data_IF_364018657740
#
_entry.id   IF_364018657740
#
_cell.length_a   1.000
_cell.length_b   1.000
_cell.length_c   1.000
_cell.angle_alpha   90.00
_cell.angle_beta   90.00
_cell.angle_gamma   90.00
#
_symmetry.space_group_name_H-M   'P 1'
#
loop_
_entity.id
_entity.type
_entity.pdbx_description
1 polymer ?
#
# COMPACT_ATOMS: atom_id res chain seq x y z
N UNK A 1 2.77 -16.20 10.94
CA UNK A 1 1.77 -15.52 11.73
C UNK A 1 0.57 -15.86 10.56
N UNK A 2 -0.30 -15.76 10.90
CA UNK A 2 -1.67 -15.48 10.30
C UNK A 2 -2.06 -14.05 8.98
N UNK A 3 -1.74 -14.09 8.20
CA UNK A 3 -1.99 -13.02 7.04
C UNK A 3 -3.58 -12.86 7.42
N UNK A 4 -3.59 -11.42 7.88
CA UNK A 4 -5.40 -10.97 7.75
C UNK A 4 -6.33 -11.07 6.98
N UNK A 5 -7.21 -11.30 6.45
CA UNK A 5 -7.94 -11.20 5.56
C UNK A 5 -8.22 -9.45 4.94
N UNK A 6 -8.52 -9.59 3.72
CA UNK A 6 -8.67 -8.68 3.07
C UNK A 6 -9.96 -7.94 3.82
N UNK A 7 -9.22 -6.21 3.42
CA UNK A 7 -10.60 -5.40 4.04
C UNK A 7 -11.86 -5.53 3.13
N UNK A 8 -12.94 -5.29 3.89
CA UNK A 8 -14.30 -5.77 3.73
C UNK A 8 -14.63 -4.67 2.68
N UNK A 9 -15.07 -5.24 1.28
CA UNK A 9 -15.33 -3.81 0.19
C UNK A 9 -16.58 -2.94 1.06
N UNK A 10 -16.30 -1.74 0.90
CA UNK A 10 -17.23 -0.45 1.36
C UNK A 10 -18.14 -0.42 -0.13
N UNK A 11 -18.84 0.38 -0.05
CA UNK A 11 -20.37 0.57 -0.94
C UNK A 11 -20.00 1.27 -2.18
N UNK A 12 -19.35 0.38 -3.07
CA UNK A 12 -18.91 0.44 -4.22
C UNK A 12 -19.92 0.49 -5.22
N UNK A 13 -20.39 1.43 -6.39
CA UNK A 13 -21.12 1.07 -7.51
C UNK A 13 -21.50 0.45 -8.20
N UNK A 14 -22.24 -0.42 -8.51
CA UNK A 14 -22.34 -1.55 -8.90
C UNK A 14 -21.15 -2.09 -10.35
N UNK A 15 -21.68 -0.61 -11.24
CA UNK A 15 -21.07 -0.93 -12.15
C UNK A 15 -19.65 -0.73 -12.53
N UNK A 16 -18.81 0.23 -11.75
CA UNK A 16 -17.46 0.34 -11.36
C UNK A 16 -16.49 -0.98 -11.14
N UNK A 17 -17.48 -1.15 -9.89
CA UNK A 17 -16.78 -2.40 -9.66
C UNK A 17 -16.04 -3.58 -10.52
N UNK A 18 -17.37 -3.80 -11.80
CA UNK A 18 -17.62 -5.03 -12.77
C UNK A 18 -16.63 -4.76 -13.71
N UNK A 19 -16.38 -3.15 -14.32
CA UNK A 19 -15.72 -2.78 -15.21
C UNK A 19 -13.90 -2.88 -14.75
N UNK A 20 -13.78 -2.65 -13.83
CA UNK A 20 -12.45 -2.60 -12.99
C UNK A 20 -11.94 -4.21 -13.30
N UNK A 21 -13.28 -5.59 -12.64
CA UNK A 21 -13.16 -6.82 -13.21
C UNK A 21 -12.73 -7.45 -13.97
N UNK A 22 -13.62 -6.68 -14.85
CA UNK A 22 -13.37 -7.64 -16.06
C UNK A 22 -12.64 -6.76 -16.98
N UNK A 23 -11.63 -5.38 -16.62
CA UNK A 23 -10.31 -5.30 -17.13
C UNK A 23 -9.46 -5.58 -16.47
N UNK A 24 -9.10 -6.48 -15.59
CA UNK A 24 -8.74 -7.54 -14.76
C UNK A 24 -8.11 -8.89 -15.59
N UNK A 25 -9.02 -9.10 -15.86
CA UNK A 25 -9.55 -10.41 -17.04
C UNK A 25 -8.89 -10.74 -18.34
N UNK A 26 -8.37 -9.34 -19.22
CA UNK A 26 -8.34 -8.83 -20.34
C UNK A 26 -6.94 -9.63 -20.34
N UNK A 27 -6.46 -10.65 -21.25
CA UNK A 27 -5.01 -10.95 -21.90
C UNK A 27 -3.70 -10.44 -21.32
N UNK A 28 -3.79 -8.81 -21.54
CA UNK A 28 -2.91 -8.07 -21.69
C UNK A 28 -2.45 -7.88 -20.17
N UNK A 29 -3.43 -7.98 -18.92
CA UNK A 29 -3.11 -7.25 -18.02
C UNK A 29 -3.14 -8.78 -17.01
N UNK A 30 -3.17 -10.20 -17.07
CA UNK A 30 -3.02 -11.10 -16.17
C UNK A 30 -2.75 -11.02 -14.91
N UNK A 31 -3.85 -10.24 -14.29
CA UNK A 31 -4.25 -9.84 -12.79
C UNK A 31 -5.75 -10.17 -12.44
N UNK A 32 -6.05 -11.07 -12.91
CA UNK A 32 -7.37 -12.11 -12.85
C UNK A 32 -7.87 -12.11 -11.81
N UNK A 33 -8.02 -11.59 -10.27
CA UNK A 33 -8.28 -12.06 -9.53
C UNK A 33 -9.29 -12.90 -9.15
N UNK A 34 -10.31 -13.04 -9.76
CA UNK A 34 -11.15 -13.85 -9.86
C UNK A 34 -11.12 -14.98 -9.58
N UNK A 35 -9.88 -15.59 -10.57
CA UNK A 35 -9.77 -17.38 -10.60
C UNK A 35 -8.43 -17.59 -9.23
N UNK A 36 -8.42 -16.62 -8.75
CA UNK A 36 -7.40 -17.40 -7.20
C UNK A 36 -8.83 -17.98 -6.59
N UNK A 37 -7.86 -19.46 -5.98
CA UNK A 37 -8.68 -19.82 -4.09
C UNK A 37 -7.82 -18.76 -3.17
N UNK A 38 -8.69 -19.12 -2.47
CA UNK A 38 -8.73 -18.19 -1.23
C UNK A 38 -6.52 -18.08 -0.71
N UNK A 39 -6.63 -19.61 -0.82
CA UNK A 39 -5.41 -19.98 -0.28
C UNK A 39 -4.04 -18.77 -1.05
N UNK A 40 -4.36 -18.80 -2.46
CA UNK A 40 -3.43 -18.24 -3.56
C UNK A 40 -3.33 -16.17 -3.08
N UNK A 41 -4.70 -15.95 -2.75
CA UNK A 41 -5.14 -14.37 -2.25
C UNK A 41 -4.20 -14.35 -1.13
N UNK A 42 -3.97 -15.32 -0.23
CA UNK A 42 -3.17 -14.84 1.12
C UNK A 42 -1.47 -15.19 0.68
N UNK A 43 -1.73 -16.39 -0.31
CA UNK A 43 -0.62 -16.24 -0.68
C UNK A 43 0.15 -14.85 -1.12
N UNK A 44 -0.57 -13.99 -2.25
CA UNK A 44 0.05 -13.01 -2.79
C UNK A 44 -0.17 -11.89 -1.45
N UNK A 45 -0.88 -11.59 -0.82
CA UNK A 45 -0.72 -11.10 0.40
C UNK A 45 0.17 -11.28 1.56
N UNK A 46 0.97 -12.09 1.90
CA UNK A 46 1.69 -12.24 2.11
C UNK A 46 3.40 -12.33 1.44
N UNK A 47 3.18 -12.39 0.09
CA UNK A 47 4.21 -11.58 -0.43
C UNK A 47 4.35 -10.36 -0.51
N UNK A 48 3.20 -9.86 -0.63
CA UNK A 48 2.45 -8.25 -0.52
C UNK A 48 3.44 -7.82 0.69
N UNK A 49 3.13 -8.23 2.27
CA UNK A 49 3.58 -7.95 3.37
C UNK A 49 5.74 -8.17 3.66
N UNK A 50 5.78 -9.28 2.75
CA UNK A 50 7.14 -9.69 2.66
C UNK A 50 8.07 -8.61 2.01
N UNK A 51 7.66 -7.91 0.80
CA UNK A 51 8.24 -6.65 0.51
C UNK A 51 8.16 -5.46 0.83
N UNK A 52 7.04 -5.61 1.68
CA UNK A 52 6.75 -4.26 2.53
C UNK A 52 7.83 -4.34 3.64
N UNK A 53 8.05 -5.81 4.12
CA UNK A 53 9.33 -5.85 5.33
C UNK A 53 10.68 -5.76 5.02
N UNK A 54 10.52 -5.88 3.79
CA UNK A 54 12.19 -5.71 2.94
C UNK A 54 12.17 -4.27 2.57
N UNK A 55 11.09 -3.65 2.36
CA UNK A 55 11.38 -1.70 1.80
C UNK A 55 11.59 -1.43 3.54
N UNK A 56 10.84 -1.42 4.27
CA UNK A 56 11.60 -1.39 5.70
C UNK A 56 12.67 -1.17 5.88
N UNK A 57 13.34 -2.42 5.61
CA UNK A 57 14.47 -2.60 6.06
C UNK A 57 16.01 -1.59 5.34
N UNK A 58 15.41 -1.17 3.92
CA UNK A 58 16.50 -0.29 3.20
C UNK A 58 16.66 1.20 3.68
N UNK A 59 14.64 1.17 3.48
CA UNK A 59 14.91 2.54 4.13
C UNK A 59 15.38 2.87 5.66
N UNK A 60 15.63 1.89 6.51
CA UNK A 60 16.17 1.75 7.90
C UNK A 60 17.85 2.10 7.70
N UNK A 61 18.15 1.34 6.73
CA UNK A 61 19.85 1.52 6.00
C UNK A 61 20.13 2.48 5.51
N UNK A 62 18.89 3.62 4.79
CA UNK A 62 19.17 4.87 4.59
C UNK A 62 19.33 5.75 5.40
N UNK A 63 18.17 5.73 6.73
CA UNK A 63 18.42 6.69 7.60
C UNK A 63 19.29 6.23 8.51
N UNK A 64 20.12 5.19 8.44
CA UNK A 64 21.68 5.04 9.54
C UNK A 64 22.59 5.33 8.60
N UNK A 65 22.48 5.56 7.53
CA UNK A 65 23.69 6.25 6.90
C UNK A 65 23.30 7.95 6.71
N UNK A 66 22.29 8.20 6.97
CA UNK A 66 22.28 9.60 6.80
C UNK A 66 22.88 10.42 8.57
N UNK A 67 21.99 9.20 9.60
CA UNK A 67 22.88 9.46 10.81
C UNK A 67 24.42 9.50 10.95
N UNK A 68 24.96 8.31 10.18
CA UNK A 68 26.38 8.02 10.25
C UNK A 68 27.54 9.14 9.63
N UNK A 69 26.95 9.72 8.61
CA UNK A 69 27.34 10.60 8.26
C UNK A 69 27.03 12.41 8.76
N UNK A 70 26.61 12.25 10.14
CA UNK A 70 25.91 13.57 10.65
C UNK A 70 25.69 14.55 10.04
N UNK A 71 24.39 14.26 9.00
CA UNK A 71 24.12 14.75 7.92
C UNK A 71 22.12 15.09 8.14
N UNK A 72 21.95 13.98 8.94
CA UNK A 72 20.47 13.87 9.73
C UNK A 72 19.67 15.14 9.82
N UNK A 73 20.55 16.00 11.01
CA UNK A 73 19.80 16.89 11.10
C UNK A 73 19.63 18.32 10.10
N UNK A 74 20.15 17.76 9.16
CA UNK A 74 20.10 19.06 7.97
C UNK A 74 19.36 18.04 7.03
N UNK A 75 18.68 17.27 7.32
CA UNK A 75 17.87 16.79 5.93
C UNK A 75 16.31 16.47 5.58
N UNK A 76 15.86 17.26 4.93
CA UNK A 76 14.14 16.31 5.28
C UNK A 76 13.91 15.23 4.72
N UNK A 77 12.95 14.69 4.83
CA UNK A 77 12.85 13.25 4.65
C UNK A 77 11.41 13.38 4.14
N UNK A 78 11.20 12.59 2.65
CA UNK A 78 9.88 12.63 2.66
C UNK A 78 9.53 11.22 2.05
N UNK A 79 8.46 10.79 2.78
CA UNK A 79 8.08 9.10 2.15
C UNK A 79 6.92 9.31 1.94
N UNK A 80 6.59 8.71 0.63
CA UNK A 80 5.05 8.27 -0.20
C UNK A 80 5.74 7.71 -1.03
N UNK A 81 4.41 6.94 -1.64
CA UNK A 81 3.72 6.31 -2.81
C UNK A 81 2.87 7.02 -3.66
N UNK A 82 3.19 6.78 -5.20
CA UNK A 82 2.64 6.76 -6.41
C UNK A 82 1.01 6.69 -6.56
N UNK A 83 0.76 5.08 -6.18
CA UNK A 83 -0.28 4.62 -5.79
C UNK A 83 -0.09 3.17 -4.54
N UNK A 84 -1.82 3.07 -4.45
CA UNK A 84 -1.88 2.07 -3.52
C UNK A 84 -2.53 0.27 -4.31
N UNK A 85 -2.30 -0.28 -3.48
CA UNK A 85 -2.84 -1.65 -4.26
C UNK A 85 -3.93 -2.53 -3.65
N UNK A 86 -4.90 -3.04 -4.84
CA UNK A 86 -5.58 -3.84 -3.97
C UNK A 86 -5.31 -5.32 -3.94
N UNK A 87 -5.22 -5.93 -2.40
CA UNK A 87 -5.31 -6.81 -1.70
C UNK A 87 -5.96 -8.18 -1.94
N UNK A 88 -6.56 -7.93 -3.28
CA UNK A 88 -8.16 -9.07 -3.34
C UNK A 88 -9.50 -8.47 -3.07
N UNK A 89 -9.67 -7.55 -2.19
CA UNK A 89 -11.06 -7.01 -1.74
C UNK A 89 -11.75 -7.16 -3.19
N UNK A 90 -13.28 -7.04 -2.95
CA UNK A 90 -13.74 -7.25 -4.45
C UNK A 90 -13.46 -8.08 -5.73
N UNK A 91 -12.94 -9.38 -5.44
CA UNK A 91 -12.25 -9.56 -6.56
C UNK A 91 -11.05 -8.57 -7.60
N UNK A 92 -10.63 -7.94 -6.47
CA UNK A 92 -9.69 -7.02 -7.32
C UNK A 92 -8.35 -6.65 -6.81
N UNK A 93 -7.79 -6.68 -7.81
CA UNK A 93 -5.76 -6.66 -7.49
C UNK A 93 -5.42 -5.79 -8.45
N UNK A 94 -4.17 -4.97 -7.95
CA UNK A 94 -3.47 -3.86 -8.64
C UNK A 94 -4.46 -2.55 -8.86
N UNK A 95 -3.89 -1.66 -9.37
CA UNK A 95 -3.74 -0.44 -9.06
C UNK A 95 -5.72 0.43 -10.08
N UNK A 96 -5.94 0.94 -10.23
CA UNK A 96 -6.72 1.62 -11.22
C UNK A 96 -8.34 1.70 -10.53
N UNK A 97 -8.36 2.16 -9.45
CA UNK A 97 -9.86 1.70 -8.84
C UNK A 97 -10.46 2.94 -8.22
N UNK A 98 -11.43 3.73 -7.94
CA UNK A 98 -11.50 4.54 -6.69
C UNK A 98 -11.80 4.10 -5.71
N UNK A 99 -11.92 2.68 -5.23
CA UNK A 99 -11.71 2.23 -3.80
C UNK A 99 -10.74 3.17 -2.93
N UNK A 100 -11.36 3.56 -1.80
CA UNK A 100 -10.02 3.43 -0.43
C UNK A 100 -9.08 2.90 -0.49
N UNK A 101 -8.79 1.44 -1.02
CA UNK A 101 -7.94 0.70 -0.73
C UNK A 101 -6.77 0.61 -1.80
N UNK A 102 -7.59 1.48 -3.13
CA UNK A 102 -6.31 1.96 -4.26
C UNK A 102 -6.31 3.50 -4.39
N UNK A 103 -7.03 4.30 -3.08
CA UNK A 103 -6.28 5.70 -3.20
C UNK A 103 -5.63 6.29 -1.89
N UNK A 104 -6.12 5.56 -0.71
CA UNK A 104 -5.09 6.00 0.64
C UNK A 104 -3.46 5.60 0.40
N UNK A 105 -2.47 6.57 0.16
CA UNK A 105 -1.77 6.53 0.30
C UNK A 105 -0.78 6.67 1.33
N UNK A 106 0.65 6.39 1.95
CA UNK A 106 1.15 6.89 2.86
C UNK A 106 1.79 8.47 2.34
N UNK A 107 1.81 9.26 3.27
CA UNK A 107 2.30 10.48 3.62
C UNK A 107 3.51 10.80 4.53
N UNK A 108 4.48 10.83 4.29
CA UNK A 108 5.11 11.30 5.69
C UNK A 108 6.30 12.18 5.40
N UNK A 109 6.20 13.34 6.16
CA UNK A 109 6.89 14.45 6.15
C UNK A 109 7.54 14.37 7.75
N UNK A 110 9.33 14.51 7.78
CA UNK A 110 9.88 14.57 8.67
C UNK A 110 11.19 15.91 8.38
N UNK A 111 10.95 17.41 8.75
CA UNK A 111 11.69 18.07 8.44
C UNK A 111 13.16 18.20 9.66
N UNK A 112 14.01 18.69 8.98
CA UNK A 112 15.42 19.02 9.70
C UNK A 112 15.06 19.13 11.15
N UNK A 113 16.15 18.93 12.09
CA UNK A 113 16.15 19.55 12.88
C UNK A 113 15.10 18.76 13.79
N UNK A 114 14.18 17.57 13.62
CA UNK A 114 13.63 16.72 14.44
C UNK A 114 14.18 15.59 14.90
N UNK A 115 14.80 15.71 15.89
CA UNK A 115 15.14 14.13 16.30
C UNK A 115 14.37 13.17 16.64
N UNK A 116 13.79 11.99 16.36
CA UNK A 116 12.94 11.26 17.00
C UNK A 116 11.09 10.76 17.28
N UNK A 117 11.04 12.65 16.12
CA UNK A 117 9.04 12.02 16.41
C UNK A 117 8.78 11.27 15.22
N UNK A 118 8.64 10.52 15.22
CA UNK A 118 7.72 9.37 14.43
C UNK A 118 6.39 10.81 13.64
N UNK A 119 6.42 11.08 12.64
CA UNK A 119 5.49 12.07 12.02
C UNK A 119 4.23 11.13 12.29
N UNK A 120 3.10 11.90 12.90
CA UNK A 120 1.82 11.27 12.91
C UNK A 120 1.41 11.25 11.21
N UNK A 121 1.28 9.78 11.41
CA UNK A 121 0.60 9.57 9.79
C UNK A 121 -0.76 9.94 10.36
N UNK A 122 -1.22 11.32 9.49
CA UNK A 122 -2.86 11.57 9.53
C UNK A 122 -3.48 10.73 8.75
N UNK A 123 -4.26 9.42 9.40
CA UNK A 123 -5.11 8.67 8.77
C UNK A 123 -6.68 9.86 8.75
N UNK A 124 -6.59 10.40 7.16
CA UNK A 124 -7.38 10.86 6.70
C UNK A 124 -8.79 9.55 6.88
N UNK A 125 -9.20 9.24 7.64
CA UNK A 125 -10.50 8.53 7.51
C UNK A 125 -11.69 9.65 7.04
N UNK A 126 -11.94 9.52 6.25
CA UNK A 126 -13.31 10.41 5.57
C UNK A 126 -14.31 9.31 6.33
N UNK A 127 -15.06 10.21 7.59
CA UNK A 127 -16.20 9.85 8.42
C UNK A 127 -17.64 10.12 7.14
N UNK A 128 -17.90 8.84 6.22
CA UNK A 128 -19.60 9.05 6.44
C UNK A 128 -19.74 7.71 5.48
#
# INVERSE_FOLDING_TARGET
ASMPDSIPGGGAKPKLGRASVDNNRRPWNGAGYTEFREAQKKMVRAHQAGLVKQTDHEVGEILSSLRNKCVRENTLIVFATDHADHPGGHDMSGKVSFYGTCMRIPLIVSPPGVPGRPSTAASLSSGT
#
